data_IF_889875556443
#
_entry.id   IF_889875556443
#
_cell.length_a   1.000
_cell.length_b   1.000
_cell.length_c   1.000
_cell.angle_alpha   90.00
_cell.angle_beta   90.00
_cell.angle_gamma   90.00
#
_symmetry.space_group_name_H-M   'P 1'
#
loop_
_entity.id
_entity.type
_entity.pdbx_description
1 polymer ?
#
# COMPACT_ATOMS: atom_id res chain seq x y z
N UNK A 1 11.24 86.58 48.43
CA UNK A 1 10.35 85.50 47.65
C UNK A 1 11.36 84.14 47.92
N UNK A 2 11.54 82.77 48.88
CA UNK A 2 10.34 82.10 49.17
C UNK A 2 9.44 81.84 48.09
N UNK A 3 9.82 80.48 47.74
CA UNK A 3 8.98 79.47 48.00
C UNK A 3 9.28 78.53 46.94
N UNK A 4 9.49 77.16 46.99
CA UNK A 4 9.35 75.79 46.01
C UNK A 4 10.68 75.52 45.17
N UNK A 5 11.43 75.09 45.84
CA UNK A 5 12.20 74.17 45.06
C UNK A 5 11.25 72.59 45.47
N UNK A 6 11.66 71.92 44.29
CA UNK A 6 11.57 70.17 44.56
C UNK A 6 10.08 69.25 45.03
N UNK A 7 9.71 68.91 44.29
CA UNK A 7 9.06 68.01 44.16
C UNK A 7 7.67 67.45 43.22
N UNK A 8 7.85 66.70 42.02
CA UNK A 8 6.96 65.61 41.73
C UNK A 8 7.95 64.77 40.74
N UNK A 9 8.22 63.62 41.78
CA UNK A 9 7.73 62.61 41.10
C UNK A 9 7.13 61.80 41.67
N UNK A 10 6.41 61.83 39.79
CA UNK A 10 5.15 60.49 39.86
C UNK A 10 4.97 59.80 38.65
N UNK A 11 5.07 58.06 39.69
CA UNK A 11 5.08 57.07 38.84
C UNK A 11 3.94 56.79 37.54
N UNK A 12 4.64 57.34 36.40
CA UNK A 12 3.46 56.91 35.36
C UNK A 12 3.47 55.41 35.77
N UNK A 13 2.47 54.32 36.51
CA UNK A 13 2.68 52.99 36.17
C UNK A 13 0.88 53.29 35.51
N UNK A 14 0.24 52.42 34.36
CA UNK A 14 -0.78 52.53 33.95
C UNK A 14 -0.97 51.04 33.59
N UNK A 15 -1.93 50.23 34.14
CA UNK A 15 -1.98 49.08 34.48
C UNK A 15 -3.62 49.02 33.65
N UNK A 16 -3.81 48.59 32.26
CA UNK A 16 -5.19 48.71 31.76
C UNK A 16 -5.61 47.02 31.36
N UNK A 17 -6.49 46.93 31.86
CA UNK A 17 -7.40 45.90 31.20
C UNK A 17 -8.21 45.91 30.21
N UNK A 18 -8.00 45.29 29.29
CA UNK A 18 -8.77 45.46 27.85
C UNK A 18 -9.57 43.99 27.90
N UNK A 19 -10.88 44.53 27.84
CA UNK A 19 -11.88 43.57 27.57
C UNK A 19 -12.29 43.86 26.16
N UNK A 20 -12.75 42.88 25.50
CA UNK A 20 -12.90 42.97 24.08
C UNK A 20 -14.49 41.68 23.70
N UNK A 21 -15.45 42.26 23.96
CA UNK A 21 -16.83 41.79 23.02
C UNK A 21 -17.59 42.13 21.34
N UNK A 22 -16.83 40.89 20.75
CA UNK A 22 -17.27 40.96 19.60
C UNK A 22 -18.82 41.21 18.90
N UNK A 23 -19.23 42.55 18.87
CA UNK A 23 -20.24 42.76 18.33
C UNK A 23 -20.73 42.43 16.69
N UNK A 24 -21.44 41.49 16.42
CA UNK A 24 -21.78 41.52 15.16
C UNK A 24 -20.82 39.67 15.15
N UNK A 25 -21.14 38.99 14.67
CA UNK A 25 -21.16 37.68 15.23
C UNK A 25 -20.75 37.37 13.22
N UNK A 26 -21.11 38.19 12.54
CA UNK A 26 -20.37 37.34 10.81
C UNK A 26 -19.03 36.89 10.73
N UNK A 27 -17.88 37.50 10.68
CA UNK A 27 -16.74 36.67 10.83
C UNK A 27 -16.62 34.89 11.79
N UNK A 28 -17.07 35.03 12.80
CA UNK A 28 -17.13 34.18 13.41
C UNK A 28 -17.91 33.08 12.69
N UNK A 29 -19.34 32.90 12.08
CA UNK A 29 -20.23 32.44 11.43
C UNK A 29 -19.36 31.75 9.90
N UNK A 30 -19.08 32.67 9.17
CA UNK A 30 -17.97 32.12 8.27
C UNK A 30 -17.04 31.48 8.62
N UNK A 31 -15.95 31.41 9.50
CA UNK A 31 -15.33 30.68 10.27
C UNK A 31 -15.82 29.51 10.24
N UNK A 32 -16.55 29.44 11.16
CA UNK A 32 -17.76 28.19 11.70
C UNK A 32 -17.77 27.51 10.48
N UNK A 33 -18.38 28.19 9.41
CA UNK A 33 -19.28 27.48 7.86
C UNK A 33 -17.75 26.81 7.57
N UNK A 34 -16.97 27.64 7.36
CA UNK A 34 -15.77 27.23 6.71
C UNK A 34 -14.68 25.55 7.58
N UNK A 35 -15.00 26.10 8.68
CA UNK A 35 -14.87 24.76 9.60
C UNK A 35 -15.50 23.66 8.94
N UNK A 36 -16.97 23.63 8.99
CA UNK A 36 -17.87 22.47 8.41
C UNK A 36 -17.58 21.80 7.66
N UNK A 37 -17.31 22.96 6.11
CA UNK A 37 -16.68 22.66 4.75
C UNK A 37 -15.64 21.88 5.66
N UNK A 38 -14.67 21.82 6.03
CA UNK A 38 -13.93 21.78 5.92
C UNK A 38 -13.92 20.11 7.00
N UNK A 39 -14.35 19.98 7.62
CA UNK A 39 -14.81 18.76 8.10
C UNK A 39 -15.49 17.67 7.27
N UNK A 40 -16.32 18.58 6.44
CA UNK A 40 -17.19 17.44 4.92
C UNK A 40 -16.15 17.21 4.00
N UNK A 41 -15.32 18.19 4.07
CA UNK A 41 -14.20 17.37 3.25
C UNK A 41 -13.55 16.64 3.45
N UNK A 42 -12.77 16.16 4.69
CA UNK A 42 -12.06 15.24 5.68
C UNK A 42 -12.43 14.06 4.89
N UNK A 43 -14.05 14.09 6.06
CA UNK A 43 -15.09 12.66 5.42
C UNK A 43 -15.17 12.19 4.56
N UNK A 44 -15.49 13.23 3.51
CA UNK A 44 -15.26 12.40 1.97
C UNK A 44 -14.04 11.93 1.73
N UNK A 45 -12.72 12.56 2.11
CA UNK A 45 -11.34 11.91 1.65
C UNK A 45 -11.36 10.49 2.82
N UNK A 46 -12.05 10.42 3.73
CA UNK A 46 -11.74 8.99 4.59
C UNK A 46 -13.09 7.83 4.06
N UNK A 47 -14.01 8.37 3.35
CA UNK A 47 -14.97 7.48 2.69
C UNK A 47 -14.28 7.31 1.47
N UNK A 48 -13.57 7.95 0.26
CA UNK A 48 -12.87 7.42 -0.33
C UNK A 48 -11.76 6.62 -0.71
N UNK A 49 -10.96 7.08 0.40
CA UNK A 49 -9.68 6.28 0.90
C UNK A 49 -10.47 4.66 1.27
N UNK A 50 -11.30 5.00 2.23
CA UNK A 50 -11.97 3.29 2.12
C UNK A 50 -12.41 2.45 1.23
N UNK A 51 -13.24 2.96 0.23
CA UNK A 51 -13.30 2.74 -1.18
C UNK A 51 -12.09 2.28 -1.73
N UNK A 52 -11.54 2.86 -2.09
CA UNK A 52 -10.04 2.74 -2.78
C UNK A 52 -9.44 1.25 -2.13
N UNK A 53 -9.19 1.57 -0.69
CA UNK A 53 -8.37 0.36 0.04
C UNK A 53 -9.51 -0.94 0.14
N UNK A 54 -10.95 -1.18 -0.18
CA UNK A 54 -11.54 -2.29 -0.61
C UNK A 54 -11.39 -2.64 -1.83
N UNK A 55 -11.28 -1.80 -2.67
CA UNK A 55 -10.98 -2.37 -4.03
C UNK A 55 -9.66 -3.09 -4.05
N UNK A 56 -8.83 -2.08 -3.88
CA UNK A 56 -7.05 -2.86 -3.65
C UNK A 56 -7.21 -4.28 -3.25
N UNK A 57 -7.72 -4.38 -1.99
CA UNK A 57 -7.86 -5.67 -0.98
C UNK A 57 -8.80 -6.41 -2.24
N UNK A 58 -9.60 -6.01 -2.78
CA UNK A 58 -10.72 -7.46 -3.21
C UNK A 58 -9.58 -7.93 -4.68
N UNK A 59 -9.19 -6.80 -5.10
CA UNK A 59 -8.03 -6.95 -6.89
C UNK A 59 -7.36 -7.46 -6.14
N UNK A 60 -6.71 -7.44 -4.98
CA UNK A 60 -5.53 -8.71 -4.57
C UNK A 60 -5.63 -9.92 -3.75
N UNK A 61 -7.02 -10.02 -3.75
CA UNK A 61 -7.47 -11.59 -3.16
C UNK A 61 -7.67 -12.46 -4.39
N UNK A 62 -8.35 -11.60 -5.50
CA UNK A 62 -8.65 -11.81 -6.59
C UNK A 62 -7.31 -12.19 -7.26
N UNK A 63 -6.71 -12.12 -7.60
CA UNK A 63 -4.84 -12.01 -7.85
C UNK A 63 -3.73 -13.24 -7.27
N UNK A 64 -4.36 -13.40 -5.98
CA UNK A 64 -3.96 -14.48 -5.16
C UNK A 64 -4.66 -15.76 -5.73
N UNK A 65 -5.54 -15.86 -5.61
CA UNK A 65 -6.26 -17.21 -6.00
C UNK A 65 -6.50 -17.66 -7.71
N UNK A 66 -5.88 -16.72 -8.53
CA UNK A 66 -5.98 -17.40 -9.97
C UNK A 66 -4.19 -17.45 -10.11
N UNK A 67 -3.33 -16.99 -9.22
CA UNK A 67 -2.18 -17.56 -9.03
C UNK A 67 -1.78 -18.24 -8.50
N UNK A 68 -2.91 -18.79 -7.81
CA UNK A 68 -3.07 -20.49 -6.82
C UNK A 68 -3.19 -21.32 -8.09
N UNK A 69 -4.13 -21.30 -8.68
CA UNK A 69 -4.15 -21.90 -9.76
C UNK A 69 -3.34 -22.00 -11.19
N UNK A 70 -2.47 -21.08 -11.30
CA UNK A 70 -1.57 -20.95 -12.14
C UNK A 70 0.10 -21.75 -11.40
N UNK A 71 0.02 -21.98 -9.81
CA UNK A 71 1.26 -22.45 -9.61
C UNK A 71 0.94 -23.76 -9.75
N UNK A 72 -0.66 -24.45 -9.60
CA UNK A 72 -1.08 -25.70 -9.64
C UNK A 72 -0.34 -26.23 -11.22
N UNK A 73 -0.92 -25.29 -12.46
CA UNK A 73 -0.60 -25.80 -13.59
C UNK A 73 0.69 -25.77 -13.89
N UNK A 74 1.22 -25.06 -12.97
CA UNK A 74 3.12 -25.37 -13.56
C UNK A 74 3.95 -26.50 -12.69
N UNK A 75 2.81 -27.09 -12.10
CA UNK A 75 3.57 -28.06 -11.42
C UNK A 75 3.06 -29.26 -12.37
N UNK A 76 1.78 -29.54 -12.87
CA UNK A 76 1.53 -30.08 -13.72
C UNK A 76 2.58 -30.11 -15.32
N UNK A 77 2.54 -28.85 -15.47
CA UNK A 77 3.57 -28.41 -16.51
C UNK A 77 5.30 -29.38 -15.93
N UNK A 78 5.99 -29.16 -14.70
CA UNK A 78 7.05 -29.40 -14.67
C UNK A 78 6.84 -31.02 -14.96
N UNK A 79 5.55 -31.74 -14.33
CA UNK A 79 5.57 -33.04 -14.24
C UNK A 79 5.84 -33.80 -15.83
N UNK A 80 4.72 -32.93 -16.64
CA UNK A 80 5.29 -33.62 -17.96
C UNK A 80 6.10 -32.98 -18.94
N UNK A 81 7.14 -31.93 -18.56
CA UNK A 81 8.40 -31.83 -18.79
C UNK A 81 9.53 -33.17 -18.57
N UNK A 82 9.22 -33.36 -17.13
CA UNK A 82 9.99 -34.55 -16.55
C UNK A 82 9.59 -35.66 -17.42
N UNK A 83 8.47 -36.28 -17.29
CA UNK A 83 8.29 -37.36 -18.09
C UNK A 83 8.70 -37.45 -19.64
N UNK A 84 8.31 -36.40 -20.81
CA UNK A 84 9.07 -35.85 -21.47
C UNK A 84 10.34 -36.68 -21.43
N UNK A 85 11.12 -35.99 -20.56
CA UNK A 85 12.69 -35.61 -20.71
C UNK A 85 13.38 -37.58 -20.06
N UNK A 86 12.30 -37.53 -19.30
CA UNK A 86 12.56 -39.41 -19.27
C UNK A 86 12.76 -39.94 -20.31
N UNK A 87 11.49 -40.10 -21.46
CA UNK A 87 11.05 -40.98 -22.66
C UNK A 87 12.19 -40.51 -23.62
N UNK A 88 12.75 -39.17 -23.76
CA UNK A 88 13.51 -38.73 -24.75
C UNK A 88 15.53 -39.35 -24.06
N UNK A 89 15.28 -39.33 -22.76
CA UNK A 89 16.73 -40.07 -22.36
C UNK A 89 16.55 -41.50 -22.84
N UNK A 90 15.60 -42.38 -22.39
CA UNK A 90 15.41 -43.45 -22.89
C UNK A 90 15.74 -44.04 -24.41
N UNK A 91 14.45 -43.49 -25.14
CA UNK A 91 15.27 -43.44 -26.64
C UNK A 91 16.46 -43.32 -27.56
N UNK A 92 17.61 -42.10 -26.66
CA UNK A 92 18.88 -42.03 -26.65
C UNK A 92 19.62 -43.01 -26.46
N UNK A 93 19.47 -43.73 -24.96
CA UNK A 93 20.24 -45.22 -24.72
C UNK A 93 20.08 -46.08 -25.41
N UNK A 94 18.67 -46.05 -25.95
CA UNK A 94 18.07 -47.04 -26.92
C UNK A 94 19.12 -47.18 -28.43
N UNK A 95 19.78 -46.17 -28.78
CA UNK A 95 20.77 -45.79 -29.78
C UNK A 95 19.21 -45.25 -31.28
N UNK A 96 18.08 -45.10 -30.22
CA UNK A 96 16.67 -44.63 -30.98
C UNK A 96 16.22 -43.23 -31.34
N UNK A 97 16.98 -42.26 -30.15
CA UNK A 97 16.97 -40.88 -30.36
C UNK A 97 18.32 -39.98 -30.41
N UNK A 98 18.04 -38.75 -30.34
CA UNK A 98 19.34 -37.49 -31.23
C UNK A 98 19.42 -36.94 -29.14
N UNK A 99 20.97 -36.48 -29.29
CA UNK A 99 21.15 -36.27 -27.95
C UNK A 99 20.95 -34.83 -28.08
N UNK A 100 20.44 -34.27 -28.82
CA UNK A 100 19.82 -32.54 -29.18
C UNK A 100 18.63 -32.96 -28.22
N UNK A 101 17.40 -33.89 -28.55
CA UNK A 101 16.42 -33.98 -28.06
C UNK A 101 16.15 -34.32 -26.69
N UNK A 102 17.11 -35.04 -26.09
CA UNK A 102 17.94 -34.93 -24.69
C UNK A 102 18.10 -33.85 -23.87
N UNK A 103 18.67 -32.93 -24.57
CA UNK A 103 18.92 -31.43 -24.13
C UNK A 103 17.75 -30.38 -23.68
N UNK A 104 17.42 -30.49 -25.17
CA UNK A 104 16.23 -29.92 -25.62
C UNK A 104 14.99 -29.67 -23.99
N UNK A 105 14.92 -31.42 -23.66
CA UNK A 105 13.97 -31.53 -23.02
C UNK A 105 14.41 -31.10 -21.71
N UNK A 106 15.54 -31.43 -21.26
CA UNK A 106 16.49 -30.98 -19.86
C UNK A 106 15.85 -29.71 -19.83
N UNK A 107 16.21 -28.57 -20.83
CA UNK A 107 15.97 -27.13 -21.14
C UNK A 107 14.65 -26.78 -20.43
N UNK A 108 13.34 -27.62 -21.25
CA UNK A 108 12.11 -27.42 -21.28
C UNK A 108 11.80 -28.06 -19.37
N UNK A 109 12.70 -28.91 -19.46
CA UNK A 109 11.98 -28.75 -17.52
C UNK A 109 12.73 -27.80 -16.43
N UNK A 110 13.44 -27.97 -16.93
CA UNK A 110 13.97 -26.01 -16.08
C UNK A 110 13.72 -25.19 -16.45
N UNK A 111 13.25 -24.87 -17.66
CA UNK A 111 12.12 -23.97 -17.86
C UNK A 111 10.79 -23.60 -16.93
N UNK A 112 10.17 -25.06 -16.85
CA UNK A 112 9.17 -25.24 -16.14
C UNK A 112 9.31 -25.04 -14.89
N UNK A 113 10.38 -25.58 -14.27
CA UNK A 113 10.45 -25.11 -12.58
C UNK A 113 11.06 -23.94 -11.73
N UNK A 114 11.94 -23.11 -13.50
CA UNK A 114 11.91 -21.51 -13.36
C UNK A 114 10.78 -21.09 -13.33
N UNK A 115 10.20 -21.07 -13.91
CA UNK A 115 8.46 -20.45 -13.90
C UNK A 115 7.48 -20.61 -12.78
N UNK A 116 7.78 -21.88 -12.67
CA UNK A 116 7.28 -22.23 -11.09
C UNK A 116 7.49 -21.44 -9.90
N UNK A 117 9.02 -21.48 -9.88
CA UNK A 117 9.44 -20.60 -9.06
C UNK A 117 9.52 -19.25 -8.90
N UNK A 118 9.29 -18.53 -9.90
CA UNK A 118 8.87 -17.42 -9.86
C UNK A 118 7.70 -16.58 -9.76
N UNK A 119 6.84 -17.25 -10.34
CA UNK A 119 5.27 -17.46 -9.95
C UNK A 119 4.98 -17.82 -8.06
N UNK A 120 5.87 -18.71 -7.83
CA UNK A 120 5.47 -18.87 -6.52
C UNK A 120 6.01 -17.65 -5.43
N UNK A 121 7.30 -17.44 -5.65
CA UNK A 121 7.67 -15.81 -5.20
C UNK A 121 6.70 -14.65 -5.70
N UNK A 122 6.25 -14.39 -6.38
CA UNK A 122 4.96 -13.63 -6.97
C UNK A 122 3.80 -13.79 -6.03
N UNK A 123 3.63 -15.04 -5.58
CA UNK A 123 2.59 -15.30 -5.22
C UNK A 123 2.61 -15.13 -3.64
N UNK A 124 3.72 -15.62 -3.08
CA UNK A 124 4.24 -15.18 -1.86
C UNK A 124 4.23 -13.57 -1.35
N UNK A 125 4.75 -12.85 -2.56
CA UNK A 125 4.77 -11.41 -2.09
C UNK A 125 3.30 -10.34 -2.07
N UNK A 126 2.31 -11.41 -3.28
CA UNK A 126 1.15 -11.09 -3.07
C UNK A 126 0.51 -11.27 -1.65
N UNK A 127 0.75 -12.21 -1.05
CA UNK A 127 0.30 -12.22 0.27
C UNK A 127 0.82 -11.64 1.53
N UNK A 128 2.08 -11.12 1.50
CA UNK A 128 2.44 -10.09 2.35
C UNK A 128 2.16 -8.93 2.11
N UNK A 129 1.58 -8.25 0.72
CA UNK A 129 0.49 -7.14 0.49
C UNK A 129 -0.16 -7.53 0.97
N UNK A 130 -1.00 -8.17 1.13
CA UNK A 130 -2.50 -8.71 1.52
C UNK A 130 -2.35 -8.25 2.40
N UNK A 131 -1.73 -9.25 3.33
CA UNK A 131 -1.83 -8.91 5.04
C UNK A 131 -1.34 -7.50 5.41
N UNK A 132 -0.49 -6.62 4.61
CA UNK A 132 0.18 -5.25 5.46
C UNK A 132 -1.06 -4.24 5.22
N UNK A 133 -1.74 -4.34 4.18
CA UNK A 133 -2.92 -3.65 3.70
C UNK A 133 -4.05 -3.86 4.70
N UNK A 134 -4.60 -5.25 5.40
CA UNK A 134 -5.19 -5.44 6.17
C UNK A 134 -5.21 -5.50 7.47
N UNK A 135 -3.51 -5.14 7.88
CA UNK A 135 -3.28 -4.60 9.63
C UNK A 135 -3.40 -3.03 8.85
N UNK A 136 -3.42 -2.22 8.04
CA UNK A 136 -3.75 -0.92 8.12
C UNK A 136 -5.49 -0.32 7.79
N UNK A 137 -5.79 -1.45 7.63
CA UNK A 137 -7.54 -1.74 7.15
C UNK A 137 -7.85 -1.38 9.08
N UNK A 138 -7.28 -2.60 9.81
CA UNK A 138 -7.84 -2.59 10.90
C UNK A 138 -6.92 -1.59 12.18
N UNK A 139 -6.55 -0.76 11.81
CA UNK A 139 -5.52 0.12 12.75
C UNK A 139 -6.25 1.33 13.00
#
# INVERSE_FOLDING_TARGET
GLDRALGMDKPDLVVGLLYSFPLRNRTAKAQITKTDLQINQLKKQVDDLTLNLASVLTNLYIQIRELEKVLKLNQEQIESAKRKTEEELKLYNQGRGDLTFVIQSRDNEQNAKLTYAVNALTYHKLIIEYKALMDQLYR
#
